data_IF_852867878234
#
_entry.id   IF_852867878234
#
_cell.length_a   1.000
_cell.length_b   1.000
_cell.length_c   1.000
_cell.angle_alpha   90.00
_cell.angle_beta   90.00
_cell.angle_gamma   90.00
#
_symmetry.space_group_name_H-M   'P 1'
#
loop_
_entity.id
_entity.type
_entity.pdbx_description
1 polymer ?
#
# COMPACT_ATOMS: atom_id res chain seq x y z
N UNK A 1 4.13 -0.61 11.08
CA UNK A 1 4.46 -0.76 9.86
C UNK A 1 3.55 -1.94 9.81
N UNK A 2 3.65 -3.05 9.92
CA UNK A 2 2.86 -4.62 9.62
C UNK A 2 1.38 -4.22 10.11
N UNK A 3 1.11 -4.14 11.36
CA UNK A 3 0.27 -3.86 11.97
C UNK A 3 -1.11 -2.24 11.07
N UNK A 4 -0.04 -1.72 10.96
CA UNK A 4 -0.58 -0.37 10.06
C UNK A 4 -1.15 -0.73 8.74
N UNK A 5 -0.62 -1.75 8.04
CA UNK A 5 -0.89 -1.99 6.40
C UNK A 5 -1.85 -2.81 6.87
N UNK A 6 -2.20 -3.57 7.67
CA UNK A 6 -3.56 -4.56 7.76
C UNK A 6 -4.20 -3.76 8.28
N UNK A 7 -4.53 -2.86 9.10
CA UNK A 7 -5.27 -1.82 9.16
C UNK A 7 -5.96 -1.13 7.96
N UNK A 8 -5.18 -0.67 7.44
CA UNK A 8 -5.53 0.01 6.00
C UNK A 8 -6.36 -1.27 5.24
N UNK A 9 -5.12 -2.43 4.81
CA UNK A 9 -6.26 -3.54 4.10
C UNK A 9 -7.28 -4.38 4.34
N UNK A 10 -7.69 -4.28 5.59
CA UNK A 10 -9.12 -4.50 6.23
C UNK A 10 -10.08 -3.40 6.61
N UNK A 11 -9.45 -2.44 6.51
CA UNK A 11 -10.73 -1.23 6.71
C UNK A 11 -11.64 -1.31 6.02
N UNK A 12 -13.33 -0.85 6.17
CA UNK A 12 -14.91 -0.79 5.70
C UNK A 12 -15.06 0.03 5.95
N UNK A 13 -15.15 1.32 4.49
CA UNK A 13 -14.87 0.76 3.43
C UNK A 13 -13.56 0.98 3.23
N UNK A 14 -13.17 0.40 2.16
CA UNK A 14 -11.45 0.21 1.85
C UNK A 14 -11.02 2.04 1.42
N UNK A 15 -9.93 2.18 1.74
CA UNK A 15 -9.18 3.84 1.54
C UNK A 15 -8.26 3.45 0.82
N UNK A 16 -7.93 3.99 -0.43
CA UNK A 16 -6.77 3.95 -0.85
C UNK A 16 -5.37 4.72 -0.37
N UNK A 17 -4.77 4.27 -0.63
CA UNK A 17 -3.39 4.17 0.72
C UNK A 17 -2.05 4.48 -0.43
N UNK A 18 -1.16 5.20 -0.18
CA UNK A 18 0.30 4.83 -0.75
C UNK A 18 1.12 4.72 0.39
N UNK A 19 2.54 3.41 -0.18
CA UNK A 19 3.06 3.55 0.42
C UNK A 19 4.43 3.78 0.08
N UNK A 20 5.57 4.58 1.11
CA UNK A 20 6.38 5.82 0.71
C UNK A 20 7.19 4.64 1.24
N UNK A 21 8.30 4.35 0.39
CA UNK A 21 9.63 3.67 0.48
C UNK A 21 11.18 4.55 1.10
N UNK A 22 11.86 3.97 1.34
CA UNK A 22 13.29 4.69 1.85
C UNK A 22 14.34 5.23 1.05
N UNK A 23 13.93 4.45 -0.38
CA UNK A 23 14.42 4.91 -1.60
C UNK A 23 13.93 6.39 -2.39
N UNK A 24 12.55 6.86 -1.48
CA UNK A 24 11.94 7.71 -2.51
C UNK A 24 10.99 6.80 -3.12
N UNK A 25 10.58 6.16 -3.58
CA UNK A 25 9.82 5.29 -4.46
C UNK A 25 8.44 5.37 -3.74
N UNK A 26 7.26 5.44 -4.44
CA UNK A 26 6.10 5.88 -4.11
C UNK A 26 5.01 4.69 -4.54
N UNK A 27 4.45 4.06 -4.00
CA UNK A 27 3.65 3.08 -4.51
C UNK A 27 2.15 3.01 -4.23
N UNK A 28 0.96 3.47 -5.14
CA UNK A 28 -0.24 3.69 -4.80
C UNK A 28 -1.14 2.15 -4.81
N UNK A 29 -1.75 2.02 -3.79
CA UNK A 29 -2.42 1.01 -3.42
C UNK A 29 -3.95 1.32 -4.02
N UNK A 30 -4.83 1.32 -4.70
CA UNK A 30 -5.92 1.64 -5.42
C UNK A 30 -7.19 0.77 -4.86
N UNK A 31 -6.91 -0.07 -5.00
CA UNK A 31 -7.66 -1.78 -4.30
C UNK A 31 -7.00 -2.21 -3.19
N UNK A 32 -8.01 -2.79 -2.53
CA UNK A 32 -7.42 -4.18 -1.50
C UNK A 32 -7.12 -5.19 -2.13
N UNK A 33 -7.32 -5.36 -3.32
CA UNK A 33 -6.87 -6.49 -4.30
C UNK A 33 -5.34 -6.45 -5.02
N UNK A 34 -5.19 -5.42 -4.94
CA UNK A 34 -4.26 -5.11 -5.23
C UNK A 34 -3.12 -5.26 -4.70
N UNK A 35 -3.01 -5.41 -3.30
CA UNK A 35 -2.23 -5.99 -2.22
C UNK A 35 -2.19 -6.95 -1.62
N UNK A 36 -1.00 -7.83 -1.19
CA UNK A 36 -1.00 -8.89 -0.52
C UNK A 36 0.33 -8.34 0.59
N UNK A 37 -0.46 -8.49 2.09
CA UNK A 37 0.42 -8.47 2.79
C UNK A 37 0.80 -9.80 3.51
N UNK A 38 2.10 -10.31 3.33
CA UNK A 38 2.58 -11.69 4.05
C UNK A 38 3.46 -11.22 5.35
N UNK A 39 4.23 -11.70 6.47
CA UNK A 39 4.60 -11.42 7.85
C UNK A 39 5.79 -10.51 7.57
N UNK A 40 6.68 -10.36 6.30
CA UNK A 40 7.63 -9.15 6.27
C UNK A 40 8.00 -8.38 4.82
N UNK A 41 6.82 -8.60 4.22
CA UNK A 41 7.04 -8.68 2.69
C UNK A 41 5.63 -8.10 3.00
N UNK A 42 5.40 -6.98 1.38
CA UNK A 42 3.79 -6.63 0.76
C UNK A 42 4.15 -6.75 -0.90
N UNK A 43 3.46 -7.55 -1.54
CA UNK A 43 3.25 -7.87 -2.72
C UNK A 43 2.46 -6.25 -3.34
N UNK A 44 2.30 -5.28 -4.17
CA UNK A 44 1.78 -4.39 -4.36
C UNK A 44 1.31 -4.68 -6.16
N UNK A 45 0.74 -4.48 -7.23
CA UNK A 45 0.24 -4.72 -8.42
C UNK A 45 -0.45 -3.41 -8.56
N UNK A 46 0.23 -2.46 -9.58
CA UNK A 46 0.26 -1.15 -10.17
C UNK A 46 -0.94 -1.40 -10.87
N UNK A 47 -1.77 -0.06 -10.69
CA UNK A 47 -2.72 -0.05 -11.84
C UNK A 47 -2.31 -0.14 -13.05
N UNK A 48 -3.13 -1.02 -14.10
CA UNK A 48 -2.66 -1.51 -15.27
C UNK A 48 -1.85 -2.98 -15.40
N UNK A 49 -1.70 -3.33 -14.44
CA UNK A 49 -1.45 -4.64 -13.93
C UNK A 49 0.45 -5.34 -14.74
N UNK A 50 0.71 -4.27 -15.27
CA UNK A 50 1.80 -4.59 -15.99
C UNK A 50 2.95 -4.66 -15.18
N UNK A 51 3.15 -4.46 -14.15
CA UNK A 51 4.12 -4.49 -12.73
C UNK A 51 3.65 -5.07 -11.59
N UNK A 52 4.29 -6.03 -10.98
CA UNK A 52 4.56 -6.17 -9.41
C UNK A 52 5.73 -5.95 -9.25
N UNK A 53 5.48 -5.82 -7.79
CA UNK A 53 6.58 -5.31 -7.11
C UNK A 53 6.34 -5.97 -5.66
N UNK A 54 7.61 -6.32 -4.93
CA UNK A 54 7.35 -6.95 -4.10
C UNK A 54 8.91 -5.84 -3.09
N UNK A 55 8.33 -5.53 -1.65
CA UNK A 55 8.91 -5.18 -0.55
C UNK A 55 9.15 -5.49 0.77
N UNK A 56 10.13 -5.15 1.20
CA UNK A 56 10.11 -5.60 2.64
C UNK A 56 9.59 -4.42 3.46
N UNK A 57 9.00 -4.76 4.57
CA UNK A 57 8.38 -3.83 5.67
C UNK A 57 9.31 -2.77 6.03
N UNK A 58 10.21 -3.25 6.38
CA UNK A 58 11.71 -2.53 7.23
C UNK A 58 11.97 -0.81 5.75
N UNK A 59 11.51 -1.14 4.98
CA UNK A 59 11.66 -0.18 4.16
C UNK A 59 10.66 1.03 4.06
N UNK A 60 9.35 0.38 4.14
CA UNK A 60 8.50 1.73 4.19
C UNK A 60 8.45 2.56 5.57
N UNK A 61 8.50 3.51 5.04
CA UNK A 61 8.71 5.00 5.84
C UNK A 61 7.50 5.53 6.01
N UNK A 62 6.80 5.71 5.17
CA UNK A 62 5.11 6.24 5.54
C UNK A 62 4.29 5.68 5.03
N UNK A 63 2.97 5.97 5.55
CA UNK A 63 1.69 5.01 4.91
C UNK A 63 0.27 6.66 4.58
N UNK A 64 0.73 7.16 3.43
CA UNK A 64 -0.64 8.81 3.41
C UNK A 64 -1.58 8.04 3.52
N UNK A 65 -2.72 8.08 3.55
CA UNK A 65 -4.20 7.62 3.19
C UNK A 65 -4.01 8.96 2.29
N UNK A 66 -5.10 8.85 0.95
CA UNK A 66 -5.59 9.43 -0.11
C UNK A 66 -7.28 9.58 0.51
N UNK A 67 -7.81 10.35 1.49
CA UNK A 67 -8.59 10.63 1.50
C UNK A 67 -8.88 11.54 0.18
N UNK A 68 -10.08 10.57 -0.27
CA UNK A 68 -10.38 10.91 -1.78
C UNK A 68 -10.84 12.34 -1.45
N UNK A 69 -9.74 13.65 -1.83
CA UNK A 69 -10.58 15.02 -1.86
C UNK A 69 -11.95 14.65 -2.89
N UNK A 70 -13.21 14.58 -2.49
CA UNK A 70 -14.64 14.54 -3.12
C UNK A 70 -14.66 16.14 -2.84
N UNK A 71 -14.06 16.87 -3.67
CA UNK A 71 -14.30 18.75 -3.68
C UNK A 71 -15.24 18.71 -5.30
#
# INVERSE_FOLDING_TARGET
>A
MQEELQKLLKAKPFVPFTIVMSDGTHITVKYPENAWLLKHWIYVTTDGGETSEHFYLLHVTRLPCKESEAA
#
